data_IF_481820293195
#
_entry.id   IF_481820293195
#
_cell.length_a   1.000
_cell.length_b   1.000
_cell.length_c   1.000
_cell.angle_alpha   90.00
_cell.angle_beta   90.00
_cell.angle_gamma   90.00
#
_symmetry.space_group_name_H-M   'P 1'
#
loop_
_entity.id
_entity.type
_entity.pdbx_description
1 polymer ?
#
# COMPACT_ATOMS: atom_id res chain seq x y z
N UNK A 1 -8.00 -13.22 -14.17
CA UNK A 1 -8.88 -14.32 -14.89
C UNK A 1 -9.68 -14.13 -15.73
N UNK A 2 -9.96 -14.60 -17.06
CA UNK A 2 -10.45 -14.48 -18.16
C UNK A 2 -11.84 -15.49 -18.23
N UNK A 3 -13.02 -15.11 -18.36
CA UNK A 3 -14.01 -16.30 -18.49
C UNK A 3 -14.93 -15.80 -19.47
N UNK A 4 -15.26 -16.35 -20.66
CA UNK A 4 -16.01 -16.19 -21.70
C UNK A 4 -16.64 -17.13 -22.16
N UNK A 5 -17.82 -16.52 -23.07
CA UNK A 5 -18.68 -17.81 -24.15
C UNK A 5 -17.67 -18.19 -24.95
N UNK A 6 -18.30 -19.73 -24.76
CA UNK A 6 -17.01 -20.36 -26.37
C UNK A 6 -17.85 -20.08 -27.37
N UNK A 7 -19.22 -20.29 -27.53
CA UNK A 7 -20.37 -20.39 -28.48
C UNK A 7 -21.16 -19.23 -28.73
N UNK A 8 -20.97 -18.86 -29.63
CA UNK A 8 -22.25 -17.31 -29.82
C UNK A 8 -22.46 -17.83 -31.23
N UNK A 9 -23.98 -17.93 -31.16
CA UNK A 9 -24.94 -17.91 -32.26
C UNK A 9 -24.87 -16.90 -33.87
N UNK A 10 -25.27 -17.20 -34.85
CA UNK A 10 -25.11 -15.94 -35.59
C UNK A 10 -25.75 -14.92 -35.53
N UNK A 11 -25.52 -13.84 -35.62
CA UNK A 11 -26.32 -12.89 -35.23
C UNK A 11 -26.55 -12.56 -33.22
N UNK A 12 -25.42 -13.38 -32.60
CA UNK A 12 -25.93 -13.68 -31.20
C UNK A 12 -24.64 -12.71 -30.73
N UNK A 13 -24.84 -11.81 -29.36
CA UNK A 13 -23.64 -11.26 -28.62
C UNK A 13 -23.13 -12.46 -27.75
N UNK A 14 -21.89 -12.47 -27.65
CA UNK A 14 -21.22 -12.99 -26.28
C UNK A 14 -20.46 -12.13 -25.27
N UNK A 15 -20.10 -12.88 -23.55
CA UNK A 15 -20.05 -11.88 -22.84
C UNK A 15 -18.27 -12.46 -22.42
N UNK A 16 -17.78 -11.50 -21.97
CA UNK A 16 -16.23 -11.89 -21.54
C UNK A 16 -15.92 -11.20 -20.46
N UNK A 17 -15.58 -11.71 -19.56
CA UNK A 17 -15.44 -10.86 -18.53
C UNK A 17 -13.86 -11.04 -17.89
N UNK A 18 -13.69 -10.03 -17.22
CA UNK A 18 -11.85 -10.43 -16.96
C UNK A 18 -12.51 -9.41 -15.68
N UNK A 19 -11.67 -10.62 -14.96
CA UNK A 19 -11.22 -10.25 -13.14
C UNK A 19 -9.77 -9.11 -12.90
N UNK A 20 -9.89 -8.21 -12.26
CA UNK A 20 -8.64 -7.91 -11.86
C UNK A 20 -8.11 -8.11 -10.93
N UNK A 21 -7.31 -8.69 -9.92
CA UNK A 21 -7.02 -8.76 -8.69
C UNK A 21 -6.28 -7.38 -7.95
N UNK A 22 -7.25 -6.43 -7.08
CA UNK A 22 -6.86 -5.21 -6.97
C UNK A 22 -6.04 -5.40 -5.44
N UNK A 23 -5.96 -6.50 -4.77
CA UNK A 23 -5.04 -6.81 -3.39
C UNK A 23 -3.55 -6.84 -4.23
N UNK A 24 -3.31 -7.31 -5.43
CA UNK A 24 -1.87 -7.42 -6.05
C UNK A 24 -1.58 -6.26 -7.03
N UNK A 25 -2.73 -5.06 -7.50
CA UNK A 25 -1.82 -3.75 -8.61
C UNK A 25 -2.24 -2.83 -7.05
N UNK A 26 -1.13 -1.61 -7.42
CA UNK A 26 -1.59 -0.61 -6.45
C UNK A 26 -0.73 0.74 -7.46
N UNK A 27 -1.96 1.67 -7.59
CA UNK A 27 -1.66 2.67 -8.79
C UNK A 27 -2.24 2.60 -10.33
N UNK A 28 -1.88 3.07 -11.26
CA UNK A 28 -2.25 2.44 -12.61
C UNK A 28 -1.87 0.92 -13.11
N UNK A 29 -2.86 1.09 -14.17
CA UNK A 29 -2.24 -0.32 -14.59
C UNK A 29 -2.94 -0.84 -16.18
N UNK A 30 -2.16 -1.69 -16.82
CA UNK A 30 -2.36 -1.97 -18.10
C UNK A 30 -2.69 -2.94 -18.61
N UNK A 31 -3.62 -3.68 -18.67
CA UNK A 31 -3.55 -4.99 -18.84
C UNK A 31 -3.65 -5.24 -20.24
N UNK A 32 -3.79 -6.65 -21.05
CA UNK A 32 -3.75 -7.11 -22.33
C UNK A 32 -4.74 -8.13 -22.41
N UNK A 33 -5.91 -8.38 -22.96
CA UNK A 33 -6.43 -9.72 -23.09
C UNK A 33 -6.18 -10.04 -24.90
N UNK A 34 -6.35 -11.11 -25.01
CA UNK A 34 -5.92 -11.29 -26.50
C UNK A 34 -7.18 -12.15 -26.78
N UNK A 35 -8.18 -12.19 -27.63
CA UNK A 35 -9.48 -13.02 -27.81
C UNK A 35 -9.09 -13.45 -29.41
N UNK A 36 -8.96 -14.71 -29.06
CA UNK A 36 -9.19 -15.80 -30.47
C UNK A 36 -10.56 -15.88 -31.29
N UNK A 37 -11.05 -15.85 -32.39
CA UNK A 37 -11.96 -16.35 -32.58
C UNK A 37 -11.80 -17.17 -34.20
N UNK A 38 -12.94 -17.64 -34.68
CA UNK A 38 -12.95 -18.64 -35.68
C UNK A 38 -13.44 -17.18 -37.29
N UNK A 39 -13.48 -16.63 -36.89
CA UNK A 39 -13.58 -15.24 -37.85
C UNK A 39 -12.18 -15.17 -38.88
N UNK A 40 -12.73 -15.53 -40.16
CA UNK A 40 -11.67 -15.43 -40.94
C UNK A 40 -10.55 -14.12 -41.22
N UNK A 41 -11.85 -12.83 -41.60
CA UNK A 41 -11.10 -11.79 -41.17
C UNK A 41 -10.65 -10.99 -40.11
N UNK A 42 -10.98 -11.43 -39.14
CA UNK A 42 -10.75 -11.02 -37.39
C UNK A 42 -10.15 -12.16 -36.40
N UNK A 43 -9.21 -12.78 -36.96
CA UNK A 43 -8.78 -14.27 -35.90
C UNK A 43 -8.60 -13.85 -34.95
N UNK A 44 -7.89 -12.27 -34.07
CA UNK A 44 -7.98 -12.05 -32.94
C UNK A 44 -7.90 -10.35 -32.95
N UNK A 45 -8.70 -10.52 -31.57
CA UNK A 45 -9.19 -8.94 -31.18
C UNK A 45 -8.14 -8.48 -29.52
N UNK A 46 -7.57 -7.51 -29.32
CA UNK A 46 -6.62 -7.04 -28.36
C UNK A 46 -7.62 -6.23 -27.99
N UNK A 47 -7.84 -6.56 -26.67
CA UNK A 47 -8.73 -5.94 -25.05
C UNK A 47 -7.48 -5.05 -24.46
N UNK A 48 -7.71 -4.01 -24.64
CA UNK A 48 -6.90 -3.40 -23.55
C UNK A 48 -7.87 -2.63 -22.29
N UNK A 49 -7.16 -2.91 -20.89
CA UNK A 49 -7.80 -2.60 -19.65
C UNK A 49 -6.78 -1.58 -19.07
N UNK A 50 -7.47 -0.81 -18.65
CA UNK A 50 -6.85 0.35 -18.08
C UNK A 50 -7.58 0.88 -16.94
N UNK A 51 -6.68 1.42 -15.57
CA UNK A 51 -7.55 2.01 -14.47
C UNK A 51 -6.39 2.17 -13.39
N UNK A 52 -6.60 2.76 -12.27
CA UNK A 52 -5.86 2.76 -10.90
C UNK A 52 -6.87 2.01 -9.70
N UNK A 53 -5.86 1.80 -9.29
CA UNK A 53 -6.18 1.00 -8.10
C UNK A 53 -5.54 2.14 -6.78
N UNK A 54 -6.49 2.55 -6.34
CA UNK A 54 -6.41 3.46 -4.57
C UNK A 54 -6.42 2.51 -3.53
N UNK A 55 -5.55 2.48 -2.96
CA UNK A 55 -5.27 1.74 -1.30
C UNK A 55 -6.29 2.28 -0.72
N UNK A 56 -7.01 2.07 0.16
CA UNK A 56 -8.04 2.74 0.87
C UNK A 56 -7.27 3.10 2.35
N UNK A 57 -5.80 3.12 2.44
CA UNK A 57 -4.98 4.35 3.53
C UNK A 57 -3.71 3.85 2.74
N UNK A 58 -2.73 5.05 2.19
CA UNK A 58 -1.97 4.88 1.47
C UNK A 58 -0.96 5.57 2.88
N UNK A 59 0.25 5.63 2.53
CA UNK A 59 1.51 5.78 3.25
C UNK A 59 2.23 6.45 2.32
N UNK A 60 2.99 7.72 2.57
CA UNK A 60 3.85 8.68 2.09
C UNK A 60 4.98 9.23 2.62
N UNK A 61 6.18 8.48 2.78
CA UNK A 61 6.65 8.17 1.28
C UNK A 61 6.64 6.61 0.98
N UNK A 62 5.82 6.19 2.26
CA UNK A 62 5.56 4.25 1.82
C UNK A 62 5.89 3.78 3.21
N UNK A 63 5.69 2.65 3.08
CA UNK A 63 5.53 1.72 4.71
C UNK A 63 6.57 1.39 5.41
N UNK A 64 7.91 2.00 4.98
CA UNK A 64 9.09 1.70 5.43
C UNK A 64 10.12 3.20 5.93
N UNK A 65 10.54 3.00 6.87
CA UNK A 65 11.21 4.41 7.31
C UNK A 65 12.72 3.71 7.60
N UNK A 66 13.46 4.41 7.51
CA UNK A 66 14.85 4.48 7.59
C UNK A 66 15.31 5.20 8.41
N UNK A 67 16.13 4.89 9.59
CA UNK A 67 16.58 5.60 10.33
C UNK A 67 18.26 5.29 10.90
N UNK A 68 18.98 6.35 9.71
CA UNK A 68 20.15 6.01 9.63
C UNK A 68 20.66 7.52 9.91
N UNK A 69 22.14 7.17 11.17
CA UNK A 69 22.80 8.31 11.44
C UNK A 69 23.97 8.06 12.42
N UNK A 70 24.08 8.84 12.96
CA UNK A 70 25.40 8.74 13.70
C UNK A 70 25.02 8.90 14.88
N UNK A 71 26.02 7.95 16.06
CA UNK A 71 25.78 7.91 17.59
C UNK A 71 25.70 9.32 18.03
N UNK A 72 24.58 9.70 18.90
CA UNK A 72 24.41 11.37 19.68
C UNK A 72 23.96 11.97 19.13
N UNK A 73 23.41 11.83 17.38
CA UNK A 73 22.53 12.80 16.83
C UNK A 73 21.19 12.22 16.78
N UNK A 74 20.50 13.15 16.53
CA UNK A 74 19.00 12.90 16.48
C UNK A 74 18.59 12.37 15.42
N UNK A 75 18.08 11.22 14.95
CA UNK A 75 17.29 10.61 13.76
C UNK A 75 15.57 10.37 13.85
N UNK A 76 15.17 11.30 12.62
CA UNK A 76 13.68 11.12 12.79
C UNK A 76 13.17 11.13 11.06
N UNK A 77 12.34 10.27 11.06
CA UNK A 77 11.46 10.02 10.02
C UNK A 77 10.37 10.24 10.04
N UNK A 78 9.55 10.89 9.24
CA UNK A 78 8.10 10.88 9.24
C UNK A 78 7.11 10.29 8.12
N UNK A 79 6.00 10.20 8.39
CA UNK A 79 4.99 8.99 7.19
C UNK A 79 3.81 9.56 7.74
N UNK A 80 3.36 10.03 6.66
CA UNK A 80 1.65 10.27 6.09
C UNK A 80 1.18 9.47 5.81
N UNK A 81 0.35 8.96 6.80
CA UNK A 81 -1.03 7.98 6.59
C UNK A 81 -2.80 9.11 5.97
N UNK A 82 -2.76 8.24 5.03
CA UNK A 82 -4.15 8.91 4.01
C UNK A 82 -5.22 8.57 3.86
N UNK A 83 -6.26 8.63 4.86
CA UNK A 83 -7.52 7.81 4.46
C UNK A 83 -8.15 8.10 2.83
N UNK A 84 -7.78 7.81 1.84
CA UNK A 84 -8.24 7.69 0.37
C UNK A 84 -10.45 7.11 0.86
N UNK A 85 -10.86 6.95 1.65
CA UNK A 85 -11.95 6.07 1.74
C UNK A 85 -13.27 7.66 2.31
N UNK A 86 -14.63 7.32 1.82
CA UNK A 86 -15.06 8.82 1.94
C UNK A 86 -15.48 9.01 3.41
N UNK A 87 -15.02 8.08 4.54
CA UNK A 87 -15.60 8.01 5.77
C UNK A 87 -14.70 7.92 6.58
N UNK A 88 -14.71 9.34 7.48
CA UNK A 88 -13.39 9.68 8.26
C UNK A 88 -13.16 7.82 8.98
N UNK A 89 -11.52 7.71 9.49
CA UNK A 89 -11.42 6.97 10.01
C UNK A 89 -10.88 7.17 11.32
N UNK A 90 -10.07 6.58 12.36
CA UNK A 90 -9.45 6.65 13.79
C UNK A 90 -8.35 6.04 13.94
N UNK A 91 -7.05 6.40 14.58
CA UNK A 91 -6.42 5.79 14.90
C UNK A 91 -6.57 5.33 16.34
N UNK A 92 -6.48 4.08 16.48
CA UNK A 92 -7.42 3.74 17.91
C UNK A 92 -6.11 3.26 18.55
N UNK A 93 -4.41 2.88 18.03
CA UNK A 93 -3.24 2.36 18.54
C UNK A 93 -2.40 2.12 17.76
N UNK A 94 -1.20 2.65 18.31
CA UNK A 94 -0.07 2.61 17.79
C UNK A 94 1.22 1.67 18.78
N UNK A 95 1.79 0.52 18.17
CA UNK A 95 2.41 -0.63 19.46
C UNK A 95 3.63 -0.64 18.37
N UNK A 96 4.91 -1.32 18.72
CA UNK A 96 6.30 -1.55 18.24
C UNK A 96 6.83 -2.55 19.14
N UNK A 97 7.72 -3.49 17.75
CA UNK A 97 8.45 -4.75 18.83
C UNK A 97 9.75 -4.10 18.48
N UNK A 98 10.09 -3.08 18.44
CA UNK A 98 11.45 -2.22 18.46
C UNK A 98 11.06 -1.08 19.74
N UNK A 99 10.46 -1.15 20.21
CA UNK A 99 10.15 -0.09 20.92
C UNK A 99 11.29 0.80 22.10
N UNK A 100 12.29 -0.21 22.10
CA UNK A 100 13.37 -0.14 23.11
C UNK A 100 14.71 1.16 22.63
N UNK A 101 14.10 1.21 21.21
CA UNK A 101 14.78 1.65 20.16
C UNK A 101 14.78 2.54 19.35
N UNK A 102 13.11 2.74 19.87
CA UNK A 102 12.29 3.97 18.75
C UNK A 102 11.64 4.89 19.55
N UNK A 103 11.57 5.90 19.65
CA UNK A 103 9.86 6.77 19.75
C UNK A 103 9.06 7.74 19.36
N UNK A 104 7.99 7.15 19.24
CA UNK A 104 6.80 8.14 17.89
C UNK A 104 5.63 8.82 18.31
N UNK A 105 6.03 9.67 17.66
CA UNK A 105 4.74 10.76 17.91
C UNK A 105 3.26 10.83 16.91
N UNK A 106 2.15 10.44 16.98
CA UNK A 106 1.23 10.61 16.47
C UNK A 106 0.44 12.15 16.01
N UNK A 107 0.22 13.03 14.96
CA UNK A 107 -0.63 14.22 14.95
C UNK A 107 -1.60 13.95 13.64
N UNK A 108 -2.88 14.59 14.12
CA UNK A 108 -3.31 14.17 13.27
C UNK A 108 -3.95 15.73 12.51
N UNK A 109 -3.28 15.65 11.40
CA UNK A 109 -3.22 16.64 10.53
C UNK A 109 -4.20 17.22 10.13
N UNK A 110 -5.14 15.76 9.11
CA UNK A 110 -7.10 16.65 8.82
C UNK A 110 -7.59 15.35 9.57
N UNK A 111 -8.80 16.16 10.46
CA UNK A 111 -9.56 14.85 11.26
C UNK A 111 -10.25 14.17 10.32
N UNK A 112 -9.59 12.77 10.73
CA UNK A 112 -10.25 11.27 10.13
C UNK A 112 -9.43 11.00 8.80
N UNK A 113 -8.57 11.80 8.28
CA UNK A 113 -8.28 11.30 6.49
C UNK A 113 -6.68 11.63 6.65
N UNK A 114 -6.08 12.44 7.14
CA UNK A 114 -4.71 12.51 7.19
C UNK A 114 -3.99 12.69 8.53
N UNK A 115 -2.73 11.38 9.13
CA UNK A 115 -2.22 11.34 10.18
C UNK A 115 -1.06 11.31 9.88
N UNK A 116 -0.20 12.29 10.53
CA UNK A 116 1.89 12.08 10.58
C UNK A 116 2.33 11.60 11.79
N UNK A 117 2.85 10.41 11.37
CA UNK A 117 3.24 9.71 12.61
C UNK A 117 5.00 10.02 12.39
N UNK A 118 5.55 10.74 13.19
CA UNK A 118 7.20 11.27 13.43
C UNK A 118 7.73 10.14 14.11
N UNK A 119 9.08 9.22 13.88
CA UNK A 119 9.69 8.22 14.32
C UNK A 119 11.25 8.86 14.73
N UNK A 120 11.20 8.80 15.79
CA UNK A 120 12.79 9.46 16.57
C UNK A 120 13.37 7.94 16.76
N UNK A 121 14.40 7.59 16.53
CA UNK A 121 15.71 6.66 17.19
C UNK A 121 16.25 7.40 17.93
N UNK A 122 16.21 6.65 19.52
CA UNK A 122 16.43 6.81 20.12
C UNK A 122 17.40 5.66 20.90
N UNK A 123 18.48 5.23 20.33
CA UNK A 123 19.64 3.89 20.18
C UNK A 123 20.74 5.03 20.68
N UNK A 124 21.28 3.99 21.52
CA UNK A 124 22.26 4.27 22.44
C UNK A 124 23.33 3.73 21.71
N UNK A 125 23.49 2.57 21.21
CA UNK A 125 24.31 1.63 21.09
C UNK A 125 24.32 1.76 19.48
N UNK A 126 25.95 1.45 19.11
CA UNK A 126 26.10 1.49 17.79
C UNK A 126 25.39 -0.08 17.25
N UNK A 127 25.11 0.08 15.79
CA UNK A 127 24.74 -1.49 15.15
C UNK A 127 23.03 -1.20 14.28
N UNK A 128 22.85 -2.24 13.73
CA UNK A 128 21.65 -2.74 13.04
C UNK A 128 20.57 -3.42 14.00
N UNK A 129 19.51 -2.75 13.47
CA UNK A 129 18.37 -2.90 14.22
C UNK A 129 17.17 -2.93 12.97
N UNK A 130 16.23 -3.93 13.18
CA UNK A 130 15.05 -4.07 12.51
C UNK A 130 13.63 -4.34 13.16
N UNK A 131 12.54 -3.65 12.68
CA UNK A 131 11.45 -4.00 13.44
C UNK A 131 9.92 -3.44 12.51
N UNK A 132 9.05 -3.30 13.34
CA UNK A 132 8.19 -2.96 13.12
C UNK A 132 7.42 -2.24 14.23
N UNK A 133 6.43 -0.87 13.43
CA UNK A 133 5.66 -0.40 13.92
C UNK A 133 4.07 -0.45 13.09
N UNK A 134 3.41 -0.68 14.28
CA UNK A 134 1.76 -1.49 14.31
C UNK A 134 1.09 -0.26 14.48
N UNK A 135 0.20 0.31 13.29
CA UNK A 135 -1.02 1.08 13.66
C UNK A 135 -2.16 0.76 13.35
N UNK A 136 -3.08 0.70 14.55
CA UNK A 136 -4.85 0.28 14.31
C UNK A 136 -5.25 1.33 13.92
N UNK A 137 -6.26 0.36 13.22
CA UNK A 137 -7.09 1.54 12.82
C UNK A 137 -8.71 1.24 13.36
N UNK A 138 -9.63 2.22 13.12
CA UNK A 138 -11.09 2.06 13.29
C UNK A 138 -11.46 1.54 11.89
N UNK A 139 -11.09 1.34 10.55
CA UNK A 139 -11.71 0.94 8.93
C UNK A 139 -11.42 -0.32 9.55
N UNK A 140 -12.74 -1.11 8.74
CA UNK A 140 -13.18 -2.62 9.08
C UNK A 140 -11.94 -3.14 7.87
N UNK A 141 -12.11 -2.63 6.77
CA UNK A 141 -11.23 -3.27 5.54
C UNK A 141 -9.01 -2.95 5.51
N UNK A 142 -9.12 -2.33 6.71
CA UNK A 142 -8.28 -2.10 6.83
C UNK A 142 -7.60 -1.96 8.50
N UNK A 143 -7.78 -3.13 9.33
CA UNK A 143 -7.53 -2.37 11.07
C UNK A 143 -5.96 -2.61 10.96
N UNK A 144 -5.25 -2.92 10.49
CA UNK A 144 -3.84 -2.67 10.84
C UNK A 144 -3.31 -2.40 9.64
N UNK A 145 -2.25 -1.61 9.95
CA UNK A 145 -1.04 -0.96 9.63
C UNK A 145 0.17 -1.50 9.71
N UNK A 146 1.09 -2.61 8.87
CA UNK A 146 2.64 -2.41 9.52
C UNK A 146 3.23 -1.99 8.47
N UNK A 147 3.91 -0.94 9.27
CA UNK A 147 5.52 0.09 8.81
C UNK A 147 6.78 -0.56 9.56
N UNK A 148 7.53 -0.89 8.56
CA UNK A 148 9.00 -1.35 8.12
C UNK A 148 9.76 -0.16 8.93
N UNK A 149 10.45 -0.77 9.78
CA UNK A 149 11.42 0.12 10.56
C UNK A 149 12.95 -0.42 10.45
N UNK A 150 13.73 0.55 9.75
CA UNK A 150 15.09 -0.06 9.81
C UNK A 150 15.86 0.97 10.08
N UNK A 151 16.69 0.95 11.59
CA UNK A 151 17.96 1.74 12.08
C UNK A 151 18.93 1.09 12.10
N UNK A 152 20.17 2.10 11.21
CA UNK A 152 21.60 1.64 11.45
C UNK A 152 22.05 3.02 12.43
N UNK A 153 22.87 2.48 13.40
CA UNK A 153 23.51 3.78 14.05
C UNK A 153 24.72 3.69 13.82
N UNK A 154 26.12 3.95 13.02
CA UNK A 154 27.66 4.11 12.85
C UNK A 154 27.96 4.86 13.95
N UNK A 155 29.49 4.35 14.18
CA UNK A 155 30.58 5.49 14.91
C UNK A 155 30.58 6.10 14.44
N UNK A 156 31.30 7.49 14.70
CA UNK A 156 31.54 8.87 13.72
C UNK A 156 32.46 8.39 12.02
#
# INVERSE_FOLDING_TARGET
>A
MARYDRVIPPGGKGNITVTIDSGKVRGDFRKKAIIWSNDLKRMSVALHLEGEVIPHISLDPGGYLSLWGVKGKVRRENLDMINNHKNPMKIIGVDSDVSDHIIWHLEEIKPGYVYRLEVEDISEAVGDYNGHLYVRTDNPLKPELVIIINGHVSEK
#
